data_IF_884510890330
#
_entry.id   IF_884510890330
#
_cell.length_a   1.000
_cell.length_b   1.000
_cell.length_c   1.000
_cell.angle_alpha   90.00
_cell.angle_beta   90.00
_cell.angle_gamma   90.00
#
_symmetry.space_group_name_H-M   'P 1'
#
loop_
_entity.id
_entity.type
_entity.pdbx_description
1 polymer ?
#
# COMPACT_ATOMS: atom_id res chain seq x y z
N UNK A 1 24.67 -25.34 -5.20
CA UNK A 1 24.03 -24.87 -3.90
C UNK A 1 23.33 -23.70 -4.27
N UNK A 2 22.50 -23.73 -3.28
CA UNK A 2 21.67 -22.42 -3.43
C UNK A 2 22.55 -21.20 -2.65
N UNK A 3 22.67 -20.02 -2.99
CA UNK A 3 23.20 -19.20 -2.01
C UNK A 3 22.38 -18.97 -1.09
N UNK A 4 22.84 -18.67 0.44
CA UNK A 4 22.29 -18.14 1.81
C UNK A 4 21.70 -16.93 1.30
N UNK A 5 20.06 -16.82 1.35
CA UNK A 5 19.51 -15.59 1.31
C UNK A 5 20.37 -14.31 1.68
N UNK A 6 20.00 -13.21 0.87
CA UNK A 6 20.57 -11.55 1.44
C UNK A 6 19.81 -11.42 2.78
N UNK A 7 20.61 -10.95 3.85
CA UNK A 7 20.18 -10.35 4.91
C UNK A 7 19.87 -9.11 5.17
N UNK A 8 18.26 -8.53 5.11
CA UNK A 8 18.07 -7.14 5.02
C UNK A 8 17.66 -6.16 6.42
N UNK A 9 17.73 -5.37 6.63
CA UNK A 9 17.01 -5.22 8.00
C UNK A 9 16.33 -3.54 7.42
N UNK A 10 14.88 -3.33 7.76
CA UNK A 10 13.70 -2.52 7.44
C UNK A 10 13.42 -1.87 8.84
N UNK A 11 14.02 -0.84 9.72
CA UNK A 11 13.84 -0.55 10.48
C UNK A 11 12.44 0.25 10.44
N UNK A 12 11.38 -0.41 11.88
CA UNK A 12 9.98 0.75 11.82
C UNK A 12 10.03 1.56 13.22
N UNK A 13 9.23 2.82 12.86
CA UNK A 13 9.24 3.39 13.96
C UNK A 13 7.39 3.81 13.98
N UNK A 14 7.13 4.48 15.23
CA UNK A 14 6.01 4.99 15.65
C UNK A 14 6.11 6.53 14.31
N UNK A 15 5.08 6.25 13.62
CA UNK A 15 4.95 7.31 12.71
C UNK A 15 5.88 6.92 11.35
N UNK A 16 6.18 5.86 11.00
CA UNK A 16 6.89 5.07 9.78
C UNK A 16 5.96 5.40 8.57
N UNK A 17 6.17 5.33 7.59
CA UNK A 17 5.11 5.51 6.53
C UNK A 17 4.38 3.93 6.40
N UNK A 18 3.70 3.58 6.27
CA UNK A 18 3.57 2.31 6.00
C UNK A 18 3.05 1.40 4.67
N UNK A 19 3.20 2.28 3.53
CA UNK A 19 3.25 2.01 2.32
C UNK A 19 4.88 1.83 2.02
N UNK A 20 5.81 2.38 2.08
CA UNK A 20 6.77 2.63 1.78
C UNK A 20 7.93 1.40 2.41
N UNK A 21 7.28 0.97 3.75
CA UNK A 21 7.50 0.12 4.31
C UNK A 21 7.53 -1.63 4.29
N UNK A 22 6.28 -1.15 3.93
CA UNK A 22 5.19 -2.72 3.35
C UNK A 22 6.14 -3.51 2.11
N UNK A 23 5.92 -2.42 1.28
CA UNK A 23 6.12 -2.64 -0.10
C UNK A 23 7.66 -2.95 -0.49
N UNK A 24 8.82 -1.95 0.90
CA UNK A 24 10.37 -2.50 0.99
C UNK A 24 10.19 -4.00 1.04
N UNK A 25 9.38 -4.52 2.16
CA UNK A 25 9.62 -5.61 2.44
C UNK A 25 9.11 -6.79 1.73
N UNK A 26 7.74 -6.87 1.10
CA UNK A 26 6.73 -7.44 0.70
C UNK A 26 8.30 -7.60 -0.28
N UNK A 27 8.43 -7.25 -1.43
CA UNK A 27 9.48 -7.08 -2.62
C UNK A 27 10.48 -7.48 -2.31
N UNK A 28 11.23 -7.25 -1.45
CA UNK A 28 12.86 -8.05 -1.22
C UNK A 28 11.95 -9.29 -0.85
N UNK A 29 11.34 -9.34 0.26
CA UNK A 29 11.36 -11.16 0.51
C UNK A 29 10.24 -11.72 -0.86
N UNK A 30 10.00 -11.05 -2.00
CA UNK A 30 9.72 -12.13 -3.17
C UNK A 30 10.84 -11.99 -3.74
N UNK A 31 11.88 -11.27 -3.92
CA UNK A 31 13.37 -11.36 -4.42
C UNK A 31 14.03 -12.79 -4.08
N UNK A 32 13.83 -13.26 -2.43
CA UNK A 32 14.47 -14.05 -1.98
C UNK A 32 15.23 -13.89 -0.19
N UNK A 33 14.84 -12.53 0.06
CA UNK A 33 15.63 -12.01 0.82
C UNK A 33 15.40 -12.37 2.21
N UNK A 34 15.99 -12.40 3.30
CA UNK A 34 15.87 -12.63 5.33
C UNK A 34 15.81 -11.04 5.56
N UNK A 35 14.20 -10.52 5.12
CA UNK A 35 14.78 -9.70 5.49
C UNK A 35 13.99 -9.98 7.08
N UNK A 36 14.60 -9.09 7.93
CA UNK A 36 14.39 -8.77 9.48
C UNK A 36 13.78 -7.03 9.49
N UNK A 37 12.61 -7.20 9.81
CA UNK A 37 11.74 -5.96 10.64
C UNK A 37 11.67 -5.33 12.06
N UNK A 38 12.28 -4.36 12.01
CA UNK A 38 13.20 -4.02 13.39
C UNK A 38 12.35 -3.15 14.14
N UNK A 39 11.79 -2.65 15.09
CA UNK A 39 11.07 -1.59 16.07
C UNK A 39 12.27 -1.12 16.65
N UNK A 40 12.26 0.12 16.44
CA UNK A 40 13.53 0.93 17.19
C UNK A 40 12.85 1.76 18.10
N UNK A 41 11.05 1.28 18.49
CA UNK A 41 11.04 1.58 19.64
C UNK A 41 10.76 0.67 21.25
N UNK A 42 10.68 0.59 22.15
CA UNK A 42 10.75 -0.76 23.50
C UNK A 42 9.65 -1.41 23.25
N UNK A 43 9.10 -1.84 22.06
CA UNK A 43 7.82 -2.97 21.97
C UNK A 43 7.97 -2.84 20.46
N UNK A 44 7.99 -4.38 19.28
CA UNK A 44 7.70 -4.94 18.55
C UNK A 44 6.28 -4.21 17.52
N UNK A 45 5.45 -3.96 18.68
CA UNK A 45 4.43 -3.30 17.56
C UNK A 45 4.50 -2.05 17.52
N UNK A 46 4.33 -1.28 16.44
CA UNK A 46 4.85 0.20 16.40
C UNK A 46 2.89 1.34 15.47
N UNK A 47 3.11 1.81 16.16
CA UNK A 47 1.70 2.77 15.19
C UNK A 47 2.05 3.90 13.90
N UNK A 48 2.39 2.92 13.06
CA UNK A 48 2.73 3.43 11.41
C UNK A 48 1.47 5.08 11.25
N UNK A 49 2.16 5.66 9.93
CA UNK A 49 1.31 6.84 9.53
C UNK A 49 -0.08 6.29 8.80
N UNK A 50 -1.35 7.00 9.44
CA UNK A 50 -2.55 6.60 9.17
C UNK A 50 -3.07 5.91 9.69
N UNK A 51 -2.65 5.05 11.15
CA UNK A 51 -3.86 4.29 12.05
C UNK A 51 -2.96 2.76 11.82
N UNK A 52 -2.22 2.27 10.62
CA UNK A 52 -1.44 0.89 10.21
C UNK A 52 -0.79 0.46 11.65
N UNK A 53 -0.85 -0.39 11.83
CA UNK A 53 -0.15 -1.15 12.94
C UNK A 53 0.69 -2.28 12.44
N UNK A 54 1.57 -2.20 12.65
CA UNK A 54 3.07 -3.03 12.32
C UNK A 54 3.22 -3.83 13.20
N UNK A 55 3.71 -4.99 13.09
CA UNK A 55 4.58 -5.58 14.41
C UNK A 55 5.69 -6.74 13.98
N UNK A 56 6.95 -6.51 14.31
CA UNK A 56 8.25 -5.77 14.00
C UNK A 56 8.63 -7.44 14.35
N UNK A 57 10.02 -7.99 13.51
CA UNK A 57 10.55 -9.50 14.21
C UNK A 57 11.43 -9.44 15.10
N UNK A 58 12.62 -8.16 15.49
CA UNK A 58 12.58 -7.82 16.36
C UNK A 58 12.85 -6.64 16.99
N UNK A 59 13.59 -6.25 18.17
CA UNK A 59 14.14 -4.72 18.91
C UNK A 59 15.13 -4.37 18.07
N UNK A 60 15.56 -3.26 17.30
CA UNK A 60 16.55 -3.21 17.32
C UNK A 60 18.04 -3.29 17.74
N UNK A 61 17.84 -3.36 19.23
CA UNK A 61 18.96 -3.78 20.24
C UNK A 61 19.29 -5.16 20.21
N UNK A 62 18.55 -5.91 19.41
CA UNK A 62 19.05 -7.59 19.30
C UNK A 62 19.55 -7.72 17.67
N UNK A 63 19.53 -6.26 16.82
CA UNK A 63 20.09 -6.51 15.84
C UNK A 63 21.50 -5.74 15.73
N UNK A 64 22.23 -5.47 16.61
CA UNK A 64 23.46 -4.69 17.18
C UNK A 64 24.62 -5.41 16.83
N UNK A 65 24.75 -6.85 16.58
CA UNK A 65 25.95 -7.46 15.96
C UNK A 65 25.62 -8.34 14.92
N UNK A 66 24.32 -7.98 14.21
CA UNK A 66 24.22 -8.67 13.28
C UNK A 66 24.37 -7.63 11.52
N UNK A 67 24.83 -8.64 11.09
CA UNK A 67 25.84 -7.79 9.78
C UNK A 67 24.49 -8.17 8.53
N UNK A 68 23.95 -6.85 7.53
CA UNK A 68 23.31 -7.73 6.66
C UNK A 68 23.60 -6.96 5.88
N UNK A 69 23.17 -7.41 4.63
CA UNK A 69 23.59 -7.72 3.28
C UNK A 69 22.80 -5.56 2.62
N UNK A 70 21.93 -5.34 3.00
CA UNK A 70 21.21 -3.88 2.63
C UNK A 70 20.43 -3.49 4.28
N UNK A 71 20.88 -2.28 4.41
CA UNK A 71 19.28 -1.93 5.51
C UNK A 71 18.87 -0.68 4.64
N UNK A 72 17.41 -0.42 4.49
CA UNK A 72 16.23 0.17 3.89
C UNK A 72 16.05 0.92 4.96
N UNK A 73 15.78 2.38 4.83
CA UNK A 73 14.97 3.09 6.19
C UNK A 73 13.91 3.88 5.16
N UNK A 74 12.46 3.05 5.49
CA UNK A 74 11.01 4.18 5.28
C UNK A 74 11.23 5.42 5.92
N UNK A 75 10.38 6.50 5.03
CA UNK A 75 10.17 7.68 5.47
C UNK A 75 8.84 7.87 6.84
N UNK A 76 8.37 8.76 6.50
CA UNK A 76 7.17 9.20 7.56
C UNK A 76 7.57 10.04 8.50
N UNK A 77 6.57 10.78 9.45
CA UNK A 77 6.81 11.79 10.55
C UNK A 77 6.12 11.31 11.51
N UNK A 78 6.38 11.23 12.65
CA UNK A 78 7.78 11.16 13.45
C UNK A 78 8.70 9.93 13.01
N UNK A 79 8.19 9.33 12.19
CA UNK A 79 9.33 8.02 12.13
C UNK A 79 10.86 8.15 11.86
N UNK A 80 10.92 8.82 10.44
CA UNK A 80 12.20 9.11 10.01
C UNK A 80 13.14 10.23 11.38
N UNK A 81 12.09 10.71 12.56
CA UNK A 81 12.98 11.55 13.49
C UNK A 81 13.61 10.62 14.18
N UNK A 82 12.39 9.87 14.50
CA UNK A 82 12.76 8.54 15.91
C UNK A 82 13.66 7.70 15.21
N UNK A 83 14.02 7.24 13.89
CA UNK A 83 15.42 6.95 13.19
C UNK A 83 16.27 6.95 13.59
N UNK A 84 16.28 8.74 13.23
CA UNK A 84 17.08 9.80 13.15
C UNK A 84 18.58 10.17 14.82
N UNK A 85 17.07 9.60 16.03
CA UNK A 85 17.44 10.18 17.18
C UNK A 85 17.65 8.55 17.94
N UNK A 86 17.98 7.65 17.26
CA UNK A 86 18.11 6.42 17.57
C UNK A 86 19.36 5.98 17.31
N UNK A 87 20.56 6.26 18.44
CA UNK A 87 21.89 6.04 18.58
C UNK A 87 21.87 4.42 17.77
N UNK A 88 21.56 3.52 18.08
CA UNK A 88 21.55 2.06 18.17
C UNK A 88 21.36 1.90 16.68
N UNK A 89 20.48 2.57 15.93
CA UNK A 89 20.05 2.46 14.52
C UNK A 89 21.49 2.99 14.21
N UNK A 90 21.54 4.36 14.04
CA UNK A 90 22.53 5.17 13.48
C UNK A 90 24.54 4.26 13.45
N UNK A 91 24.74 3.65 15.46
CA UNK A 91 25.76 2.98 14.93
C UNK A 91 25.46 1.60 13.82
N UNK A 92 24.32 1.17 13.71
CA UNK A 92 24.28 -0.16 13.10
C UNK A 92 24.47 0.27 11.21
N UNK A 93 24.29 1.63 11.00
CA UNK A 93 24.29 2.21 9.23
C UNK A 93 25.49 2.71 9.52
N UNK A 94 26.10 3.61 10.49
CA UNK A 94 27.85 4.05 10.03
C UNK A 94 28.26 2.62 9.99
N UNK A 95 28.51 1.57 10.93
CA UNK A 95 29.06 0.04 10.42
C UNK A 95 28.78 -0.51 9.28
N UNK A 96 27.26 -0.03 8.99
CA UNK A 96 27.46 -0.73 7.60
C UNK A 96 27.66 -0.06 6.22
N UNK A 97 28.19 1.32 6.00
CA UNK A 97 28.59 1.98 5.58
C UNK A 97 30.33 2.26 5.69
N UNK A 98 30.92 2.06 7.17
CA UNK A 98 32.52 1.86 6.72
C UNK A 98 32.78 0.15 6.47
N UNK A 99 31.70 -0.75 6.24
CA UNK A 99 32.30 -2.02 5.43
C UNK A 99 32.27 -2.15 4.08
N UNK A 100 31.38 -1.36 3.16
CA UNK A 100 30.99 -0.67 1.55
C UNK A 100 30.51 -1.80 1.39
N UNK A 101 29.09 -1.50 2.60
CA UNK A 101 27.47 -2.48 1.86
C UNK A 101 26.46 -1.85 1.94
N UNK A 102 25.76 -1.77 1.18
CA UNK A 102 24.16 -1.24 0.57
C UNK A 102 23.54 -0.72 1.93
N UNK A 103 23.62 0.71 1.53
CA UNK A 103 22.16 1.33 2.65
C UNK A 103 21.27 1.98 1.72
N UNK A 104 20.00 2.11 2.04
CA UNK A 104 19.38 2.69 1.19
C UNK A 104 18.25 3.91 2.45
N UNK A 105 17.46 4.57 1.96
CA UNK A 105 16.55 5.36 2.66
C UNK A 105 15.42 6.17 1.85
N UNK A 106 14.09 6.24 1.86
CA UNK A 106 12.89 6.79 1.57
C UNK A 106 12.32 7.91 2.22
N UNK A 107 11.31 9.06 1.11
CA UNK A 107 10.69 9.94 1.64
C UNK A 107 11.63 11.04 2.52
N UNK A 108 11.16 11.10 3.59
CA UNK A 108 11.73 11.79 4.78
C UNK A 108 13.09 11.18 5.41
N UNK A 109 13.63 9.72 5.15
CA UNK A 109 14.65 9.30 6.14
C UNK A 109 15.92 9.92 5.52
N UNK A 110 16.24 9.83 4.22
CA UNK A 110 17.32 10.84 3.41
C UNK A 110 17.71 11.91 4.17
N UNK A 111 17.01 12.73 4.35
CA UNK A 111 17.16 13.93 4.43
C UNK A 111 17.42 14.46 6.63
N UNK A 112 16.25 13.17 7.08
CA UNK A 112 16.27 13.46 8.02
C UNK A 112 17.50 12.61 8.82
N UNK A 113 17.43 11.38 8.63
CA UNK A 113 18.20 10.24 9.12
C UNK A 113 19.60 10.29 8.35
N UNK A 114 19.33 9.70 7.45
CA UNK A 114 21.28 9.51 6.59
C UNK A 114 21.99 10.69 6.44
N UNK A 115 21.49 12.07 5.79
CA UNK A 115 22.12 13.08 5.73
C UNK A 115 22.00 14.02 7.10
N UNK A 116 21.69 13.89 8.39
CA UNK A 116 21.81 14.07 9.56
C UNK A 116 23.21 13.69 10.19
N UNK A 117 23.32 11.75 10.03
CA UNK A 117 24.13 11.42 10.31
C UNK A 117 25.32 11.14 9.30
N UNK A 118 26.02 12.20 8.33
CA UNK A 118 26.97 12.35 7.31
C UNK A 118 27.01 11.55 6.26
N UNK A 119 25.72 10.74 6.13
CA UNK A 119 26.40 9.19 5.48
C UNK A 119 25.61 9.45 3.80
N UNK A 120 25.65 10.97 3.62
CA UNK A 120 25.20 11.16 2.39
C UNK A 120 26.02 12.53 2.02
N UNK A 121 27.81 12.66 2.64
CA UNK A 121 28.34 13.87 2.06
C UNK A 121 28.94 13.33 0.80
N UNK A 122 29.05 14.26 -0.29
CA UNK A 122 29.55 14.40 -1.48
C UNK A 122 28.46 13.04 -2.95
N UNK A 123 27.36 12.83 -2.50
CA UNK A 123 26.77 11.78 -2.96
C UNK A 123 25.73 12.59 -3.77
N UNK A 124 25.13 11.90 -4.67
CA UNK A 124 24.00 12.17 -5.80
C UNK A 124 22.56 11.71 -4.31
N UNK A 125 21.91 12.25 -4.02
CA UNK A 125 20.24 11.63 -3.36
C UNK A 125 19.31 12.20 -3.55
N UNK A 126 17.92 11.89 -3.56
CA UNK A 126 17.24 12.50 -3.42
C UNK A 126 15.89 12.12 -2.41
N UNK A 127 14.67 13.07 -2.35
CA UNK A 127 13.80 12.58 -0.76
C UNK A 127 12.73 13.49 -1.11
N UNK A 128 11.66 12.92 -0.11
CA UNK A 128 10.04 14.08 -0.49
C UNK A 128 9.93 15.10 -0.58
N UNK A 129 9.98 16.03 -1.62
CA UNK A 129 9.81 17.39 -1.66
C UNK A 129 10.16 18.16 -0.30
N UNK A 130 8.70 18.09 0.16
CA UNK A 130 9.63 19.59 1.52
C UNK A 130 10.78 19.22 2.06
N UNK A 131 11.32 17.87 1.94
CA UNK A 131 12.99 17.85 2.68
C UNK A 131 13.96 18.03 1.74
N UNK A 132 13.83 18.42 0.39
CA UNK A 132 14.69 18.34 -0.61
C UNK A 132 15.97 19.85 -0.47
N UNK A 133 15.17 20.75 0.31
CA UNK A 133 16.17 21.85 0.76
C UNK A 133 17.01 21.59 1.88
N UNK A 134 16.61 20.49 3.00
CA UNK A 134 17.45 19.90 4.21
C UNK A 134 18.22 18.90 3.50
N UNK A 135 17.94 18.24 2.23
CA UNK A 135 18.69 17.37 1.55
C UNK A 135 19.85 17.92 1.17
N UNK A 136 19.78 18.75 0.38
CA UNK A 136 20.94 20.15 -0.03
C UNK A 136 21.98 20.57 0.59
N UNK A 137 22.03 20.43 1.89
CA UNK A 137 23.04 20.63 3.30
C UNK A 137 23.78 19.77 3.39
N UNK A 138 23.61 18.27 2.91
CA UNK A 138 24.20 17.34 3.12
C UNK A 138 24.52 16.68 1.84
N UNK A 139 23.89 16.69 0.67
CA UNK A 139 23.91 15.64 -0.43
C UNK A 139 23.67 16.71 -1.54
N UNK A 140 24.14 16.17 -2.82
CA UNK A 140 24.00 16.60 -3.99
C UNK A 140 22.62 16.52 -4.61
N UNK A 141 21.49 16.96 -4.16
CA UNK A 141 20.44 16.92 -4.58
C UNK A 141 20.22 16.77 -5.78
N UNK A 142 18.86 15.94 -5.94
CA UNK A 142 18.60 15.74 -7.53
C UNK A 142 17.04 14.92 -7.52
N UNK A 143 16.36 15.04 -8.37
CA UNK A 143 14.62 15.55 -8.45
C UNK A 143 14.33 13.81 -8.88
N UNK A 144 15.37 12.92 -9.59
CA UNK A 144 14.74 11.52 -9.58
C UNK A 144 14.01 10.83 -8.94
N UNK A 145 13.11 9.65 -9.64
CA UNK A 145 12.20 9.04 -8.58
C UNK A 145 12.81 7.82 -7.32
N UNK A 146 13.90 7.54 -8.02
CA UNK A 146 14.70 6.76 -7.33
C UNK A 146 16.45 7.16 -7.81
N UNK A 147 17.76 7.87 -6.90
CA UNK A 147 18.83 7.65 -7.18
C UNK A 147 19.80 6.72 -6.46
N UNK A 148 20.74 5.85 -7.40
CA UNK A 148 21.38 5.54 -6.99
C UNK A 148 22.90 6.05 -6.93
N UNK A 149 23.96 6.18 -6.09
CA UNK A 149 24.43 6.42 -6.20
C UNK A 149 25.75 5.42 -5.52
N UNK A 150 26.81 5.03 -6.45
CA UNK A 150 27.56 3.65 -5.91
C UNK A 150 26.44 2.65 -4.70
N UNK A 151 26.85 2.65 -3.66
CA UNK A 151 25.93 1.27 -2.90
C UNK A 151 24.85 2.22 -2.16
N UNK A 152 24.62 3.51 -2.19
CA UNK A 152 23.70 3.93 -1.70
C UNK A 152 22.37 4.77 -2.73
N UNK A 153 21.35 4.70 -2.21
CA UNK A 153 19.80 4.12 -3.06
C UNK A 153 18.62 5.15 -2.09
N UNK A 154 18.64 5.83 -3.12
CA UNK A 154 17.72 7.39 -2.40
C UNK A 154 16.13 7.22 -3.12
N UNK A 155 15.26 7.44 -2.68
CA UNK A 155 13.99 7.84 -3.00
C UNK A 155 13.16 8.75 -2.66
N UNK A 156 11.88 9.23 -3.37
CA UNK A 156 10.92 10.52 -3.08
C UNK A 156 9.81 10.28 -1.68
N UNK A 157 9.04 9.13 -2.23
CA UNK A 157 8.01 8.85 -1.18
C UNK A 157 6.98 7.45 -1.50
N UNK A 158 5.56 7.62 -0.83
CA UNK A 158 4.68 6.28 -1.07
C UNK A 158 4.62 6.05 -2.61
N UNK A 159 4.57 7.09 -3.34
CA UNK A 159 3.72 7.40 -5.30
C UNK A 159 5.93 6.48 -6.00
N UNK A 160 6.83 6.30 -4.94
CA UNK A 160 7.87 5.49 -5.66
C UNK A 160 8.36 4.30 -5.02
N UNK A 161 8.11 4.00 -4.40
CA UNK A 161 8.10 2.55 -3.17
C UNK A 161 8.65 1.51 -3.90
N UNK A 162 7.95 0.70 -4.74
CA UNK A 162 7.65 -0.30 -5.50
C UNK A 162 9.09 0.00 -7.02
N UNK A 163 9.44 1.13 -7.26
CA UNK A 163 10.49 1.52 -8.13
C UNK A 163 11.51 1.19 -7.23
N UNK A 164 11.63 1.81 -6.05
CA UNK A 164 12.70 2.30 -5.07
C UNK A 164 13.33 0.32 -4.54
N UNK A 165 11.92 -0.52 -4.51
CA UNK A 165 12.07 -2.09 -3.97
C UNK A 165 12.62 -2.61 -4.95
N UNK A 166 12.28 -2.42 -6.06
CA UNK A 166 12.83 -3.18 -7.41
C UNK A 166 14.37 -2.75 -7.60
N UNK A 167 14.83 -1.69 -7.46
CA UNK A 167 16.10 -0.90 -7.71
C UNK A 167 17.02 -1.87 -6.50
N UNK A 168 16.77 -2.01 -5.27
CA UNK A 168 17.24 -3.03 -3.89
C UNK A 168 17.45 -4.15 -4.43
N UNK A 169 16.54 -4.81 -5.56
CA UNK A 169 15.98 -6.15 -5.58
C UNK A 169 17.34 -6.03 -7.12
N UNK A 170 17.40 -5.06 -7.77
CA UNK A 170 18.55 -5.45 -8.58
C UNK A 170 20.05 -5.28 -8.00
N UNK A 171 20.30 -4.18 -7.03
CA UNK A 171 21.27 -3.96 -5.98
C UNK A 171 22.10 -5.21 -5.34
N UNK A 172 20.99 -6.24 -5.04
CA UNK A 172 21.37 -7.44 -4.18
C UNK A 172 21.46 -8.78 -4.89
N UNK A 173 20.74 -8.41 -6.21
CA UNK A 173 20.94 -9.87 -7.07
C UNK A 173 20.99 -9.90 -8.22
N UNK A 174 21.50 -8.89 -8.95
CA UNK A 174 21.39 -8.46 -10.70
C UNK A 174 19.98 -8.36 -11.27
N UNK A 175 19.97 -8.00 -12.29
CA UNK A 175 18.60 -7.07 -13.15
C UNK A 175 17.56 -8.92 -13.27
N UNK A 176 18.30 -9.80 -13.59
CA UNK A 176 17.23 -10.76 -13.99
C UNK A 176 16.36 -11.12 -12.88
N UNK A 177 16.96 -11.14 -11.50
CA UNK A 177 16.13 -11.10 -10.45
C UNK A 177 15.20 -9.93 -10.20
N UNK A 178 15.47 -8.67 -10.81
CA UNK A 178 14.66 -7.45 -10.70
C UNK A 178 13.38 -7.90 -11.21
N UNK A 179 13.58 -8.17 -12.58
CA UNK A 179 12.77 -8.24 -13.72
C UNK A 179 12.03 -9.47 -13.66
N UNK A 180 12.16 -10.51 -12.98
CA UNK A 180 11.20 -12.10 -12.24
C UNK A 180 10.70 -11.63 -11.16
N UNK A 181 10.74 -10.56 -10.47
CA UNK A 181 10.10 -9.97 -9.02
C UNK A 181 9.31 -9.43 -9.54
N UNK A 182 9.36 -8.06 -10.70
CA UNK A 182 8.56 -6.79 -11.56
C UNK A 182 7.37 -7.71 -11.93
N UNK A 183 7.22 -8.88 -12.87
CA UNK A 183 6.98 -9.27 -13.67
C UNK A 183 5.30 -9.93 -13.17
N UNK A 184 4.98 -10.24 -12.10
CA UNK A 184 4.24 -10.90 -10.99
C UNK A 184 3.60 -9.83 -9.95
N UNK A 185 4.51 -8.84 -9.91
CA UNK A 185 3.62 -7.23 -9.56
C UNK A 185 3.07 -7.18 -10.43
N UNK A 186 2.95 -6.85 -11.97
CA UNK A 186 2.45 -5.94 -13.19
C UNK A 186 2.61 -4.98 -13.17
N UNK A 187 4.14 -4.55 -12.53
CA UNK A 187 4.46 -3.45 -12.86
C UNK A 187 4.63 -2.97 -14.29
N UNK A 188 5.08 -1.60 -14.52
CA UNK A 188 4.85 -0.94 -16.13
C UNK A 188 6.31 -0.23 -16.41
N UNK A 189 6.42 -1.15 -17.02
CA UNK A 189 7.58 -1.15 -18.03
C UNK A 189 8.25 0.06 -18.46
N UNK A 190 7.42 1.07 -18.69
CA UNK A 190 8.53 2.29 -18.85
C UNK A 190 7.67 3.39 -17.77
N UNK A 191 8.53 4.47 -18.32
CA UNK A 191 8.38 5.86 -17.67
C UNK A 191 7.21 6.45 -18.94
N UNK A 192 5.78 6.94 -18.79
CA UNK A 192 5.40 7.42 -19.93
C UNK A 192 4.18 7.18 -20.25
N UNK A 193 3.87 5.26 -20.31
CA UNK A 193 2.95 4.51 -20.88
C UNK A 193 1.13 5.72 -19.91
N UNK A 194 0.30 5.43 -21.13
CA UNK A 194 -0.90 6.07 -20.02
C UNK A 194 -1.77 5.20 -19.07
N UNK A 195 -2.62 5.92 -18.69
CA UNK A 195 -3.83 5.46 -17.14
C UNK A 195 -5.03 4.96 -18.29
N UNK A 196 -4.83 4.17 -18.84
CA UNK A 196 -6.29 2.90 -19.09
C UNK A 196 -6.99 3.07 -18.14
N UNK A 197 -8.50 3.33 -18.13
CA UNK A 197 -9.47 2.64 -16.73
C UNK A 197 -10.16 2.31 -18.05
N UNK A 198 -10.92 1.24 -17.26
CA UNK A 198 -12.30 0.85 -18.44
C UNK A 198 -13.54 0.46 -17.24
N UNK A 199 -14.43 1.60 -17.33
CA UNK A 199 -15.45 1.22 -16.56
C UNK A 199 -16.61 0.08 -16.84
N UNK A 200 -16.20 -1.18 -16.03
CA UNK A 200 -16.88 -2.52 -16.70
C UNK A 200 -18.33 -2.71 -16.42
N UNK A 201 -18.83 -2.05 -14.80
CA UNK A 201 -19.94 -1.74 -13.99
C UNK A 201 -20.35 -0.62 -13.94
N UNK A 202 -20.75 0.20 -15.10
CA UNK A 202 -21.36 1.87 -14.39
C UNK A 202 -22.28 2.09 -13.77
N UNK A 203 -21.82 2.95 -12.68
CA UNK A 203 -22.46 3.10 -11.92
C UNK A 203 -23.01 5.02 -12.05
N UNK A 204 -24.45 4.82 -11.94
CA UNK A 204 -24.85 6.80 -11.82
C UNK A 204 -24.53 6.88 -10.31
N UNK A 205 -23.37 7.48 -10.12
CA UNK A 205 -22.86 8.31 -9.07
C UNK A 205 -23.48 9.49 -8.47
N UNK A 206 -24.47 9.64 -7.78
CA UNK A 206 -25.23 10.70 -7.32
C UNK A 206 -24.74 11.20 -5.66
N UNK A 207 -24.38 12.50 -5.97
CA UNK A 207 -23.85 13.30 -4.34
C UNK A 207 -24.83 13.65 -4.22
N UNK A 208 -26.15 13.10 -4.20
CA UNK A 208 -27.76 13.91 -3.56
C UNK A 208 -27.73 13.92 -1.94
N UNK A 209 -26.26 14.01 -1.49
CA UNK A 209 -26.40 14.26 0.25
C UNK A 209 -25.31 15.22 0.53
N UNK A 210 -24.68 15.93 -0.48
CA UNK A 210 -23.94 16.47 1.01
C UNK A 210 -25.07 17.89 0.91
N UNK A 211 -24.99 17.74 1.85
CA UNK A 211 -25.54 19.11 3.15
C UNK A 211 -25.54 20.30 2.14
N UNK A 212 -26.25 20.88 2.55
CA UNK A 212 -26.25 22.67 1.99
C UNK A 212 -25.67 23.16 3.81
N UNK A 213 -24.33 23.20 4.09
CA UNK A 213 -23.56 23.63 4.81
C UNK A 213 -23.52 25.09 4.69
N UNK A 214 -24.06 25.95 5.97
CA UNK A 214 -24.10 27.16 5.98
C UNK A 214 -22.65 27.33 6.02
N UNK A 215 -21.59 28.49 5.36
CA UNK A 215 -20.42 28.69 5.47
C UNK A 215 -19.98 29.25 6.54
N UNK A 216 -20.62 29.67 7.86
CA UNK A 216 -20.95 30.39 8.72
C UNK A 216 -20.83 29.85 9.68
N UNK A 217 -20.90 27.83 9.93
CA UNK A 217 -21.55 26.91 11.13
C UNK A 217 -20.54 25.84 10.65
N UNK A 218 -19.23 26.00 10.63
CA UNK A 218 -18.52 24.58 10.11
C UNK A 218 -18.17 24.23 11.63
N UNK A 219 -18.27 22.97 12.46
CA UNK A 219 -17.33 22.76 13.06
C UNK A 219 -16.48 21.73 12.62
N UNK A 220 -15.26 21.02 13.26
CA UNK A 220 -14.82 20.06 12.64
C UNK A 220 -15.24 18.82 13.14
N UNK A 221 -16.42 18.77 13.04
CA UNK A 221 -17.33 17.23 12.85
C UNK A 221 -18.22 17.22 11.65
N UNK A 222 -18.25 18.30 10.93
CA UNK A 222 -19.63 18.45 9.69
C UNK A 222 -19.05 17.77 8.34
N UNK A 223 -18.34 16.56 8.26
CA UNK A 223 -17.85 15.71 7.18
C UNK A 223 -18.69 14.57 6.98
N UNK A 224 -19.09 14.15 5.69
CA UNK A 224 -19.41 12.80 5.67
C UNK A 224 -18.77 11.58 5.87
N UNK A 225 -18.99 10.88 7.26
CA UNK A 225 -17.95 9.95 7.51
C UNK A 225 -18.26 8.32 6.87
N UNK A 226 -17.78 8.72 6.16
CA UNK A 226 -18.02 7.05 4.76
C UNK A 226 -17.54 5.86 5.67
N UNK A 227 -18.10 5.23 6.07
CA UNK A 227 -17.95 4.09 7.20
C UNK A 227 -17.33 2.56 6.44
N UNK A 228 -16.65 2.15 6.22
CA UNK A 228 -15.83 1.53 5.51
C UNK A 228 -14.87 0.38 6.30
N UNK A 229 -15.59 -0.65 5.83
CA UNK A 229 -14.49 -2.52 6.37
C UNK A 229 -13.69 -2.99 5.10
N UNK A 230 -12.27 -3.18 5.67
CA UNK A 230 -11.47 -3.68 5.43
C UNK A 230 -11.16 -5.10 6.01
N UNK A 231 -11.64 -6.07 5.96
CA UNK A 231 -11.34 -7.45 6.41
C UNK A 231 -10.14 -8.14 6.37
N UNK A 232 -8.97 -8.35 7.03
CA UNK A 232 -7.61 -8.92 7.34
C UNK A 232 -7.64 -10.12 7.31
N UNK A 233 -6.52 -11.74 7.41
CA UNK A 233 -6.76 -12.58 7.73
C UNK A 233 -4.87 -13.10 7.06
N UNK A 234 -5.00 -13.84 7.99
CA UNK A 234 -3.40 -14.66 7.92
C UNK A 234 -3.64 -14.98 6.17
N UNK A 235 -2.43 -14.45 6.00
CA UNK A 235 -2.18 -14.50 4.26
C UNK A 235 -2.68 -13.74 3.28
N UNK A 236 -3.37 -12.52 4.02
CA UNK A 236 -4.18 -11.80 3.12
C UNK A 236 -2.74 -11.06 2.28
N UNK A 237 -2.36 -10.26 1.42
CA UNK A 237 -1.81 -9.58 0.45
C UNK A 237 -1.41 -8.39 1.03
N UNK A 238 -0.52 -8.23 1.52
CA UNK A 238 -0.35 -6.72 2.75
C UNK A 238 0.32 -5.95 2.09
N UNK A 239 0.53 -5.68 0.84
CA UNK A 239 0.63 -4.24 -0.14
C UNK A 239 -0.87 -3.71 -0.68
N UNK A 240 -1.53 -4.64 -0.61
CA UNK A 240 -3.02 -4.57 -1.31
C UNK A 240 -3.79 -4.16 0.00
N UNK A 241 -4.19 -4.72 1.20
CA UNK A 241 -4.50 -4.45 2.45
C UNK A 241 -4.13 -2.90 2.89
N UNK A 242 -2.35 -2.84 3.00
CA UNK A 242 -1.93 -1.48 3.67
C UNK A 242 -2.54 -0.22 2.91
N UNK A 243 -2.61 -0.64 1.33
CA UNK A 243 -2.39 0.38 0.25
C UNK A 243 -3.83 0.84 0.35
N UNK A 244 -4.90 -0.34 0.25
CA UNK A 244 -6.42 0.20 0.78
C UNK A 244 -6.49 0.84 2.12
N UNK A 245 -6.11 0.75 2.81
CA UNK A 245 -6.39 1.04 4.45
C UNK A 245 -5.48 3.03 4.51
N UNK A 246 -4.28 2.86 4.71
CA UNK A 246 -3.90 4.09 4.13
C UNK A 246 -4.55 4.98 2.72
N UNK A 247 -4.92 4.71 2.16
CA UNK A 247 -5.44 5.86 1.07
C UNK A 247 -6.61 6.17 1.54
N UNK A 248 -7.14 5.29 1.95
CA UNK A 248 -8.77 5.96 2.69
C UNK A 248 -8.85 6.34 3.82
N UNK A 249 -8.00 6.29 4.35
CA UNK A 249 -7.78 6.88 5.92
C UNK A 249 -6.91 8.62 5.64
N UNK A 250 -5.78 8.52 4.50
CA UNK A 250 -5.69 9.63 3.67
C UNK A 250 -6.69 10.47 3.43
N UNK A 251 -7.87 10.19 2.44
CA UNK A 251 -9.46 10.39 2.37
C UNK A 251 -10.54 10.77 3.32
N UNK A 252 -9.90 10.63 4.55
CA UNK A 252 -10.61 10.91 5.39
C UNK A 252 -11.98 10.01 6.07
N UNK A 253 -12.22 8.73 4.94
CA UNK A 253 -12.87 7.69 5.50
C UNK A 253 -12.76 7.16 7.12
N UNK A 254 -13.80 6.85 7.36
CA UNK A 254 -13.48 5.74 8.98
C UNK A 254 -13.72 4.42 8.52
N UNK A 255 -11.92 4.01 8.22
CA UNK A 255 -11.46 2.47 7.96
C UNK A 255 -11.23 2.05 8.94
N UNK A 256 -12.26 1.31 9.30
CA UNK A 256 -12.56 0.09 10.22
C UNK A 256 -11.28 -1.13 9.71
N UNK A 257 -10.51 -1.80 9.90
CA UNK A 257 -9.76 -2.75 9.89
C UNK A 257 -10.43 -3.92 10.87
N UNK A 258 -10.96 -5.39 10.26
CA UNK A 258 -11.05 -5.91 11.36
C UNK A 258 -10.51 -6.88 10.63
N UNK A 259 -9.69 -8.17 11.65
CA UNK A 259 -9.35 -9.39 11.95
C UNK A 259 -10.66 -10.31 11.74
N UNK A 260 -10.56 -11.08 10.54
CA UNK A 260 -11.19 -12.70 10.78
C UNK A 260 -10.79 -13.57 11.29
N UNK A 261 -9.21 -14.12 11.67
CA UNK A 261 -9.23 -14.71 12.62
C UNK A 261 -9.77 -14.45 14.11
N UNK A 262 -9.25 -15.63 15.06
CA UNK A 262 -9.78 -15.48 16.00
C UNK A 262 -8.64 -14.13 17.37
N UNK A 263 -7.77 -13.75 16.78
CA UNK A 263 -6.76 -12.31 17.12
C UNK A 263 -6.86 -11.47 15.84
N UNK A 264 -6.22 -10.05 16.67
CA UNK A 264 -5.87 -8.59 15.92
C UNK A 264 -4.61 -9.24 15.23
N UNK A 265 -3.98 -10.01 15.44
CA UNK A 265 -2.71 -9.79 15.01
C UNK A 265 -2.84 -10.68 13.90
N UNK A 266 -2.37 -10.64 12.44
CA UNK A 266 -2.68 -11.48 11.14
C UNK A 266 -0.95 -11.88 10.17
N UNK A 267 -0.64 -12.37 10.13
CA UNK A 267 0.00 -12.99 9.62
C UNK A 267 0.23 -13.07 7.87
N UNK A 268 0.50 -11.79 7.19
CA UNK A 268 0.47 -11.72 5.78
C UNK A 268 1.33 -12.28 4.95
N UNK A 269 0.89 -12.68 3.56
CA UNK A 269 1.43 -13.11 2.66
C UNK A 269 3.46 -13.51 2.68
N UNK A 270 3.74 -12.37 2.44
CA UNK A 270 5.39 -12.14 2.60
C UNK A 270 5.77 -11.51 4.42
N UNK A 271 4.84 -12.26 5.30
CA UNK A 271 4.57 -12.50 6.78
C UNK A 271 4.88 -11.20 7.32
N UNK A 272 5.24 -10.08 6.73
CA UNK A 272 4.64 -8.73 7.33
C UNK A 272 3.13 -8.98 8.19
N UNK A 273 3.29 -8.59 9.63
CA UNK A 273 2.66 -8.91 10.97
C UNK A 273 1.78 -7.69 10.78
N UNK A 274 0.49 -7.62 10.94
CA UNK A 274 -0.34 -6.37 10.90
C UNK A 274 -1.34 -6.57 11.79
N UNK A 275 -1.80 -5.62 12.31
CA UNK A 275 -2.95 -5.91 13.82
C UNK A 275 -4.18 -5.07 13.16
N UNK A 276 -5.17 -5.69 13.36
CA UNK A 276 -6.29 -5.05 12.91
C UNK A 276 -6.69 -4.40 14.03
N UNK A 277 -7.76 -3.51 13.82
CA UNK A 277 -8.60 -2.18 14.72
C UNK A 277 -9.63 -3.33 15.43
N UNK A 278 -10.00 -4.20 15.29
CA UNK A 278 -10.95 -4.85 16.00
C UNK A 278 -10.78 -6.37 14.95
N UNK A 279 -11.92 -7.26 15.98
CA UNK A 279 -12.69 -8.39 15.21
C UNK A 279 -13.58 -8.35 14.73
N UNK A 280 -13.48 -9.62 13.61
CA UNK A 280 -15.08 -9.57 12.74
C UNK A 280 -15.91 -9.51 13.34
N UNK A 281 -15.84 -10.19 14.86
CA UNK A 281 -17.40 -10.48 15.53
C UNK A 281 -17.24 -9.23 15.94
N UNK A 282 -17.25 -8.18 16.45
CA UNK A 282 -17.15 -7.08 16.69
C UNK A 282 -17.75 -6.08 15.51
N UNK A 283 -16.82 -5.89 14.45
CA UNK A 283 -17.12 -5.78 12.95
C UNK A 283 -18.92 -5.56 12.09
N UNK A 284 -18.90 -6.96 12.66
CA UNK A 284 -20.40 -7.49 12.34
C UNK A 284 -21.91 -6.53 12.58
N UNK A 285 -21.27 -6.20 13.92
CA UNK A 285 -22.96 -5.78 14.45
C UNK A 285 -22.85 -3.83 13.48
N UNK A 286 -21.74 -3.63 13.33
CA UNK A 286 -22.44 -2.27 12.59
C UNK A 286 -22.71 -2.36 10.31
N UNK A 287 -23.50 -1.49 10.05
CA UNK A 287 -23.38 -1.11 8.56
C UNK A 287 -22.69 -0.65 7.75
N UNK A 288 -21.98 -1.12 6.47
CA UNK A 288 -20.88 0.03 5.92
C UNK A 288 -21.38 0.73 4.94
N UNK A 289 -20.37 1.51 4.15
CA UNK A 289 -21.26 1.94 3.02
C UNK A 289 -20.22 1.80 2.19
N UNK A 290 -19.82 0.72 1.97
CA UNK A 290 -18.25 -0.05 1.06
C UNK A 290 -17.54 -1.30 1.86
N UNK A 291 -17.48 -2.09 1.79
CA UNK A 291 -16.69 -3.49 1.97
C UNK A 291 -15.72 -3.89 1.04
N UNK A 292 -14.59 -4.02 0.90
CA UNK A 292 -13.22 -3.90 0.36
C UNK A 292 -12.39 -5.20 0.81
N UNK A 293 -12.43 -6.07 0.07
CA UNK A 293 -11.20 -7.50 0.01
C UNK A 293 -9.84 -7.12 -0.57
N UNK A 294 -9.28 -6.85 0.50
CA UNK A 294 -7.89 -6.98 -0.40
C UNK A 294 -7.67 -8.83 -0.61
N UNK A 295 -6.62 -9.03 -1.70
CA UNK A 295 -6.25 -10.50 -2.11
C UNK A 295 -5.38 -11.17 -1.11
N UNK A 296 -4.63 -11.78 -2.00
CA UNK A 296 -3.95 -13.12 -1.32
C UNK A 296 -4.51 -14.50 -1.24
N UNK A 297 -4.10 -15.50 -2.14
CA UNK A 297 -4.53 -16.76 -1.91
C UNK A 297 -4.44 -17.02 -0.38
N UNK A 298 -4.10 -17.29 0.82
CA UNK A 298 -4.61 -17.53 2.08
C UNK A 298 -5.70 -16.52 2.74
N UNK A 299 -5.28 -15.33 2.24
CA UNK A 299 -6.89 -14.32 2.88
C UNK A 299 -7.97 -14.50 1.85
N UNK A 300 -8.17 -14.48 1.03
CA UNK A 300 -9.01 -14.73 0.31
C UNK A 300 -9.52 -16.14 0.44
N UNK A 301 -9.35 -17.17 0.73
CA UNK A 301 -9.52 -18.43 1.36
C UNK A 301 -9.82 -18.32 2.33
N UNK A 302 -9.52 -17.50 3.74
CA UNK A 302 -10.16 -17.58 4.78
C UNK A 302 -11.29 -16.77 4.70
N UNK A 303 -11.07 -15.74 4.02
CA UNK A 303 -12.47 -14.89 3.50
C UNK A 303 -13.78 -15.14 2.60
N UNK A 304 -13.70 -16.23 1.69
CA UNK A 304 -14.38 -17.37 1.89
C UNK A 304 -15.09 -18.10 2.68
N UNK A 305 -14.22 -18.48 3.39
CA UNK A 305 -14.86 -19.89 4.50
C UNK A 305 -15.53 -19.39 5.60
N UNK A 306 -15.34 -17.71 5.94
CA UNK A 306 -16.15 -17.13 6.83
C UNK A 306 -17.54 -16.43 6.43
N UNK A 307 -18.55 -17.43 7.10
CA UNK A 307 -19.86 -17.13 7.27
C UNK A 307 -20.42 -15.61 7.36
N UNK A 308 -19.33 -15.13 8.80
CA UNK A 308 -19.66 -14.11 9.38
C UNK A 308 -19.61 -12.74 7.74
N UNK A 309 -18.56 -12.91 7.65
CA UNK A 309 -18.47 -12.53 6.41
C UNK A 309 -18.90 -12.16 4.86
N UNK A 310 -19.06 -13.33 4.20
CA UNK A 310 -19.86 -13.40 3.63
C UNK A 310 -21.13 -13.24 3.89
N UNK A 311 -21.79 -13.05 5.20
CA UNK A 311 -23.00 -12.66 5.37
C UNK A 311 -22.99 -11.13 5.20
N UNK A 312 -22.19 -10.57 5.77
CA UNK A 312 -21.71 -9.07 5.20
C UNK A 312 -22.20 -8.88 3.68
N UNK A 313 -21.21 -9.69 3.35
CA UNK A 313 -21.18 -9.29 1.51
C UNK A 313 -22.78 -9.35 0.80
N UNK A 314 -23.35 -10.45 1.44
CA UNK A 314 -24.47 -11.09 1.03
C UNK A 314 -25.46 -9.10 1.58
N UNK A 315 -25.48 -8.89 2.75
CA UNK A 315 -26.45 -7.81 3.07
C UNK A 315 -26.06 -6.85 2.62
N UNK A 316 -25.10 -6.48 1.67
CA UNK A 316 -24.30 -5.42 1.85
C UNK A 316 -24.91 -5.13 0.19
N UNK A 317 -24.29 -6.44 -0.83
CA UNK A 317 -25.89 -6.47 -2.08
C UNK A 317 -27.06 -5.99 -1.73
N UNK A 318 -27.85 -7.03 -0.73
CA UNK A 318 -29.39 -6.80 -0.77
C UNK A 318 -29.52 -5.06 -0.61
N UNK A 319 -28.58 -4.93 0.38
CA UNK A 319 -28.70 -3.06 0.98
C UNK A 319 -28.56 -2.18 -0.74
N UNK A 320 -27.97 -2.35 -1.43
CA UNK A 320 -27.39 -2.09 -2.80
C UNK A 320 -26.03 -1.31 -2.33
N UNK A 321 -25.47 -1.43 -1.33
CA UNK A 321 -24.52 -0.75 -0.97
C UNK A 321 -23.17 -1.22 -1.65
N UNK A 322 -22.16 -0.15 -1.86
CA UNK A 322 -20.73 -0.68 -2.44
C UNK A 322 -19.75 -2.16 -1.30
N UNK A 323 -19.29 -2.86 -2.57
CA UNK A 323 -18.65 -3.91 -1.85
C UNK A 323 -17.78 -4.45 -3.62
N UNK A 324 -15.99 -4.15 -2.85
CA UNK A 324 -15.45 -4.60 -3.49
C UNK A 324 -14.17 -5.62 -3.27
N UNK A 325 -13.44 -6.11 -4.41
CA UNK A 325 -12.29 -6.75 -4.59
C UNK A 325 -11.44 -6.58 -5.24
N UNK A 326 -10.09 -7.40 -5.09
CA UNK A 326 -8.91 -7.20 -5.41
C UNK A 326 -7.84 -8.46 -5.74
N UNK A 327 -7.33 -8.74 -6.83
CA UNK A 327 -6.65 -9.93 -6.70
C UNK A 327 -6.92 -11.35 -7.05
N UNK A 328 -6.86 -12.16 -5.54
CA UNK A 328 -7.34 -13.27 -5.37
C UNK A 328 -9.19 -13.30 -5.02
N UNK A 329 -9.22 -12.38 -4.34
CA UNK A 329 -10.69 -12.01 -3.51
C UNK A 329 -11.81 -11.80 -4.54
N UNK A 330 -12.49 -11.30 -5.99
CA UNK A 330 -13.17 -11.47 -7.13
C UNK A 330 -13.66 -13.00 -7.20
N UNK A 331 -12.51 -13.66 -7.41
CA UNK A 331 -12.78 -15.06 -7.60
C UNK A 331 -13.10 -16.12 -6.64
N UNK A 332 -12.20 -15.79 -5.47
CA UNK A 332 -12.71 -16.80 -4.21
C UNK A 332 -13.69 -16.60 -3.47
N UNK A 333 -14.23 -15.15 -3.21
CA UNK A 333 -15.20 -14.51 -2.53
C UNK A 333 -16.30 -14.19 -3.19
N UNK A 334 -16.13 -13.32 -4.09
CA UNK A 334 -17.32 -12.94 -4.74
C UNK A 334 -18.39 -13.67 -5.57
N UNK A 335 -17.05 -14.42 -6.60
CA UNK A 335 -17.64 -15.19 -7.68
C UNK A 335 -18.38 -16.73 -6.89
N UNK A 336 -17.29 -17.37 -6.11
CA UNK A 336 -17.86 -18.47 -5.09
C UNK A 336 -19.10 -18.21 -4.56
N UNK A 337 -19.92 -17.29 -4.14
CA UNK A 337 -20.88 -17.29 -3.24
C UNK A 337 -21.90 -16.20 -4.05
N UNK A 338 -21.44 -16.35 -5.11
CA UNK A 338 -22.64 -15.59 -6.37
C UNK A 338 -22.53 -14.22 -6.09
N UNK A 339 -22.21 -13.61 -5.64
CA UNK A 339 -22.32 -11.97 -5.50
C UNK A 339 -21.79 -11.27 -7.13
N UNK A 340 -21.34 -11.98 -7.64
CA UNK A 340 -20.94 -10.80 -9.19
C UNK A 340 -21.94 -11.37 -9.85
N UNK A 341 -23.23 -12.18 -9.65
CA UNK A 341 -24.41 -12.79 -10.96
C UNK A 341 -24.48 -11.59 -11.56
N UNK A 342 -24.10 -11.64 -12.50
CA UNK A 342 -24.67 -10.20 -13.70
C UNK A 342 -23.99 -8.89 -13.26
N UNK A 343 -22.37 -9.17 -13.18
CA UNK A 343 -21.41 -8.39 -13.05
C UNK A 343 -20.84 -8.58 -14.39
N UNK A 344 -19.66 -7.79 -14.73
CA UNK A 344 -18.68 -8.51 -15.52
C UNK A 344 -17.54 -7.96 -14.18
N UNK A 345 -16.34 -8.91 -14.50
CA UNK A 345 -15.34 -8.94 -13.54
C UNK A 345 -13.83 -10.08 -13.95
N UNK A 346 -13.10 -9.15 -13.62
CA UNK A 346 -11.64 -9.52 -13.14
C UNK A 346 -11.14 -10.16 -11.77
N UNK A 347 -9.78 -10.90 -11.68
CA UNK A 347 -8.85 -11.04 -10.62
C UNK A 347 -7.80 -11.17 -11.18
N UNK A 348 -7.35 -11.77 -10.44
CA UNK A 348 -5.53 -12.13 -10.03
C UNK A 348 -5.74 -13.21 -11.82
N UNK A 349 -4.68 -13.25 -12.80
CA UNK A 349 -4.40 -13.86 -13.84
C UNK A 349 -4.78 -15.04 -13.84
N UNK A 350 -4.17 -15.74 -12.96
CA UNK A 350 -4.00 -17.20 -13.03
C UNK A 350 -5.68 -17.75 -12.25
N UNK A 351 -6.46 -16.41 -11.50
CA UNK A 351 -8.27 -16.74 -11.31
C UNK A 351 -9.04 -16.38 -11.77
N UNK A 352 -8.37 -15.49 -13.23
CA UNK A 352 -9.53 -15.87 -13.92
C UNK A 352 -10.44 -16.68 -14.46
N UNK A 353 -9.74 -17.75 -14.51
CA UNK A 353 -10.57 -18.79 -15.11
C UNK A 353 -11.89 -19.56 -13.92
N UNK A 354 -11.33 -19.05 -13.30
CA UNK A 354 -12.97 -18.95 -11.91
C UNK A 354 -13.82 -18.52 -12.12
N UNK A 355 -13.94 -17.16 -12.91
CA UNK A 355 -15.54 -16.19 -12.82
C UNK A 355 -15.75 -16.80 -14.05
N UNK A 356 -17.01 -16.62 -13.77
CA UNK A 356 -18.46 -17.52 -14.89
C UNK A 356 -18.13 -16.36 -15.96
N UNK A 357 -18.26 -15.21 -16.02
CA UNK A 357 -17.77 -14.24 -17.37
C UNK A 357 -15.97 -14.04 -17.15
N UNK A 358 -14.87 -14.73 -17.74
CA UNK A 358 -13.97 -14.50 -18.18
C UNK A 358 -13.63 -13.50 -18.93
N UNK A 359 -14.50 -12.52 -19.77
CA UNK A 359 -13.93 -11.61 -20.82
C UNK A 359 -13.34 -10.21 -20.30
N UNK A 360 -13.13 -9.92 -19.14
CA UNK A 360 -12.15 -9.17 -18.78
C UNK A 360 -11.02 -9.22 -18.34
N UNK A 361 -10.81 -10.80 -18.11
CA UNK A 361 -9.48 -11.45 -17.20
C UNK A 361 -7.77 -10.64 -17.37
N UNK A 362 -7.84 -9.67 -18.78
CA UNK A 362 -6.51 -9.23 -18.83
C UNK A 362 -7.03 -7.93 -18.53
N UNK A 363 -7.49 -7.10 -17.60
CA UNK A 363 -8.25 -5.88 -16.89
C UNK A 363 -7.53 -5.66 -15.55
N UNK A 364 -6.08 -5.28 -14.64
CA UNK A 364 -5.31 -5.58 -13.78
C UNK A 364 -6.46 -4.89 -12.86
N UNK A 365 -8.06 -4.74 -12.48
CA UNK A 365 -8.55 -3.64 -11.91
C UNK A 365 -8.80 -4.03 -10.39
N UNK A 366 -9.22 -3.38 -9.46
CA UNK A 366 -9.73 -3.54 -8.29
C UNK A 366 -11.54 -3.44 -9.32
N UNK A 367 -11.79 -4.22 -8.66
CA UNK A 367 -13.81 -4.44 -8.92
C UNK A 367 -14.55 -3.91 -7.37
N UNK A 368 -15.56 -2.60 -8.22
CA UNK A 368 -16.60 -2.45 -7.11
C UNK A 368 -17.73 -2.61 -7.86
N UNK A 369 -18.72 -2.91 -7.15
CA UNK A 369 -19.62 -3.69 -7.54
C UNK A 369 -21.19 -3.24 -6.53
N UNK A 370 -21.94 -3.04 -7.29
CA UNK A 370 -23.26 -2.09 -6.73
C UNK A 370 -24.29 -3.55 -7.21
N UNK A 371 -25.87 -3.48 -6.18
CA UNK A 371 -26.80 -4.15 -7.07
C UNK A 371 -27.64 -3.46 -8.35
N UNK A 372 -27.28 -2.36 -8.55
CA UNK A 372 -28.06 -1.69 -9.62
C UNK A 372 -27.64 -2.31 -11.17
N UNK A 373 -28.64 -2.69 -11.85
CA UNK A 373 -28.35 -3.45 -13.41
C UNK A 373 -27.50 -2.01 -14.20
N UNK A 374 -26.50 -3.31 -15.22
CA UNK A 374 -25.94 -2.23 -15.93
C UNK A 374 -27.00 -1.19 -17.19
N UNK A 375 -27.31 0.04 -16.67
CA UNK A 375 -28.26 0.51 -17.39
C UNK A 375 -27.47 1.10 -19.07
N UNK A 376 -27.14 0.52 -19.89
CA UNK A 376 -26.66 0.98 -21.03
C UNK A 376 -26.73 1.93 -21.81
N UNK A 377 -26.06 3.60 -21.60
CA UNK A 377 -26.16 4.54 -22.43
C UNK A 377 -24.30 5.09 -22.77
N UNK A 378 -24.15 5.27 -23.78
CA UNK A 378 -23.23 5.90 -24.62
C UNK A 378 -23.43 7.10 -24.06
N UNK A 379 -22.08 7.82 -23.58
CA UNK A 379 -22.04 9.19 -23.65
C UNK A 379 -21.58 10.20 -24.97
N UNK A 380 -21.78 11.05 -25.66
CA UNK A 380 -20.83 11.41 -26.30
C UNK A 380 -19.38 12.41 -26.44
N UNK A 381 -18.73 12.12 -25.44
CA UNK A 381 -17.72 13.20 -24.88
C UNK A 381 -16.61 12.90 -24.96
N UNK A 382 -15.29 12.91 -25.66
CA UNK A 382 -14.04 12.40 -25.96
C UNK A 382 -13.63 13.64 -24.43
N UNK A 383 -12.85 13.61 -23.39
CA UNK A 383 -12.04 13.76 -23.08
C UNK A 383 -11.19 13.16 -21.53
N UNK A 384 -9.65 13.46 -21.87
CA UNK A 384 -9.11 12.79 -20.87
C UNK A 384 -8.48 12.41 -19.87
N UNK A 385 -9.25 12.51 -18.98
CA UNK A 385 -8.95 12.87 -17.40
C UNK A 385 -10.37 12.24 -16.52
N UNK A 386 -10.02 11.00 -15.52
CA UNK A 386 -11.20 10.14 -14.82
C UNK A 386 -9.67 9.65 -13.82
N UNK A 387 -10.33 9.74 -12.33
CA UNK A 387 -9.38 8.72 -11.35
C UNK A 387 -10.27 8.57 -10.54
N UNK A 388 -10.94 7.02 -10.81
CA UNK A 388 -11.61 5.93 -9.64
C UNK A 388 -11.38 6.18 -8.59
N UNK A 389 -12.37 5.64 -7.25
CA UNK A 389 -11.65 6.03 -6.03
C UNK A 389 -11.35 7.39 -5.56
N UNK A 390 -10.19 8.41 -6.58
CA UNK A 390 -10.00 10.06 -5.87
C UNK A 390 -11.29 10.61 -6.14
N UNK A 391 -12.46 10.33 -6.85
CA UNK A 391 -13.61 11.19 -7.07
C UNK A 391 -14.59 11.38 -5.81
N UNK A 392 -14.36 10.52 -4.60
CA UNK A 392 -15.14 10.11 -3.33
C UNK A 392 -15.20 11.62 -2.58
N UNK A 393 -14.35 12.97 -2.71
CA UNK A 393 -14.34 13.58 -1.68
C UNK A 393 -13.86 15.27 -1.94
N UNK A 394 -14.68 15.32 -2.80
CA UNK A 394 -14.36 16.98 -3.11
C UNK A 394 -15.65 17.55 -3.37
N UNK A 395 -16.58 18.33 -2.15
CA UNK A 395 -17.73 19.32 -2.62
C UNK A 395 -17.05 20.52 -2.52
N UNK A 396 -16.47 21.23 -3.32
CA UNK A 396 -15.74 22.61 -3.03
C UNK A 396 -16.26 23.45 -2.48
N UNK A 397 -15.78 24.61 -1.44
CA UNK A 397 -13.91 25.25 -1.47
C UNK A 397 -13.74 25.20 -0.10
N UNK A 398 -12.46 25.86 0.42
CA UNK A 398 -11.34 26.41 -0.11
C UNK A 398 -9.80 25.86 0.85
N UNK A 399 -8.47 26.08 0.34
CA UNK A 399 -8.26 26.42 -1.12
C UNK A 399 -6.86 25.69 -0.70
N UNK A 400 -5.79 26.25 -1.99
CA UNK A 400 -4.53 25.43 -2.05
C UNK A 400 -3.72 24.34 -1.34
N UNK A 401 -4.52 22.97 -1.70
CA UNK A 401 -3.75 21.97 -1.76
C UNK A 401 -4.40 21.00 -3.03
N UNK A 402 -3.80 20.65 -4.43
CA UNK A 402 -4.17 19.90 -5.06
C UNK A 402 -3.63 18.32 -4.47
N UNK A 403 -4.56 17.67 -4.66
CA UNK A 403 -3.93 15.78 -4.23
C UNK A 403 -5.06 14.80 -4.59
N UNK A 404 -4.50 14.61 -5.49
CA UNK A 404 -4.19 13.67 -6.66
C UNK A 404 -4.48 11.73 -5.31
N UNK A 405 -5.04 11.28 -4.95
CA UNK A 405 -5.39 10.36 -3.91
C UNK A 405 -6.01 9.07 -4.84
N UNK A 406 -5.10 8.14 -5.21
CA UNK A 406 -5.37 7.07 -6.11
C UNK A 406 -4.63 6.31 -7.33
N UNK A 407 -4.62 7.55 -8.11
CA UNK A 407 -3.43 7.10 -9.12
C UNK A 407 -2.22 6.83 -8.50
N UNK A 408 -1.54 6.78 -7.91
CA UNK A 408 -0.49 6.83 -6.61
C UNK A 408 -0.78 5.06 -6.33
N UNK A 409 -1.80 5.04 -6.26
CA UNK A 409 -1.68 3.41 -5.62
C UNK A 409 -1.68 2.03 -6.24
N UNK A 410 -2.64 1.90 -7.73
CA UNK A 410 -2.85 1.56 -9.50
C UNK A 410 -1.54 1.75 -10.09
N UNK A 411 -0.37 2.56 -10.12
CA UNK A 411 0.70 2.90 -10.92
C UNK A 411 1.19 1.44 -11.23
N UNK A 412 0.95 0.25 -10.32
CA UNK A 412 1.65 -0.87 -10.61
C UNK A 412 1.00 -2.37 -10.67
N UNK A 413 -0.74 -2.15 -10.97
CA UNK A 413 -1.31 -2.82 -11.41
C UNK A 413 -2.13 -3.08 -12.77
N UNK A 414 -2.09 -2.25 -13.81
CA UNK A 414 -1.94 -2.03 -15.14
C UNK A 414 -1.33 -1.11 -15.86
N UNK A 415 -0.83 -2.61 -16.94
CA UNK A 415 -1.41 -2.25 -18.40
C UNK A 415 -0.52 -3.45 -19.13
N UNK A 416 -1.51 -4.01 -19.91
CA UNK A 416 -0.48 -5.11 -20.99
C UNK A 416 -1.47 -5.11 -22.57
N UNK A 417 -1.20 -4.04 -23.33
CA UNK A 417 -1.44 -4.30 -24.43
C UNK A 417 -0.69 -4.03 -25.35
N UNK A 418 0.13 -4.74 -26.84
CA UNK A 418 1.13 -5.10 -27.32
C UNK A 418 2.63 -4.97 -27.14
#
# INVERSE_FOLDING_TARGET
>A
MASAAKKVLVPVANGTEPLEAVITIDVLRRAGADVTVASVEKQLCVDACHGVKIVADALISDCADTAFDLISLPGGMPGAATFKDCNTLESIVKKQAENDRPYAAICAAPAVALGSWGLLKGLKATCYPSFMDQLSSSASAVESRVQQDGKVVTSRGPGTAMEYSVALVELLYGKEKADEVSGPLVMRSNQGDEYTFTELNPVKWTFDSSPQVDENVLSDHDYMDYLILVPIADGTEEMEAVIIIDVLRRAKAEVVVASVEDKLEILASRKVKLVADVLLDEAANRSYDLIVLPGGLGGAQTFANSEKLVNLLKKQRESNKLYGAICASPALVLEAHGLLKGKKATAFPAMCNKLSDPSEAETGLLLMATSLPAEGRELPWSFPWRIQVAELLNGAFKSYLKIRVVETAMRYVTAGEM
#
